data_IF_289062286213
#
_entry.id   IF_289062286213
#
_cell.length_a   1.000
_cell.length_b   1.000
_cell.length_c   1.000
_cell.angle_alpha   90.00
_cell.angle_beta   90.00
_cell.angle_gamma   90.00
#
_symmetry.space_group_name_H-M   'P 1'
#
loop_
_entity.id
_entity.type
_entity.pdbx_description
1 polymer ?
#
# COMPACT_ATOMS: atom_id res chain seq x y z
N UNK A 1 -94.17 14.61 -13.26
CA UNK A 1 -93.44 15.37 -13.91
C UNK A 1 -91.66 14.62 -13.92
N UNK A 2 -91.30 13.74 -15.37
CA UNK A 2 -90.81 13.14 -15.34
C UNK A 2 -89.33 13.72 -15.53
N UNK A 3 -88.48 14.14 -15.09
CA UNK A 3 -87.22 14.79 -15.57
C UNK A 3 -86.41 14.10 -16.97
N UNK A 4 -85.98 14.08 -17.77
CA UNK A 4 -85.13 13.58 -18.74
C UNK A 4 -84.05 12.54 -18.22
N UNK A 5 -83.65 11.27 -18.79
CA UNK A 5 -82.54 10.72 -17.91
C UNK A 5 -80.83 11.42 -18.24
N UNK A 6 -80.10 11.03 -17.38
CA UNK A 6 -78.87 11.97 -17.66
C UNK A 6 -78.16 10.76 -19.00
N UNK A 7 -78.14 11.16 -19.94
CA UNK A 7 -76.98 10.56 -21.04
C UNK A 7 -75.55 10.01 -20.07
N UNK A 8 -75.41 9.22 -19.51
CA UNK A 8 -74.03 8.38 -19.18
C UNK A 8 -73.04 8.70 -20.35
N UNK A 9 -72.21 9.72 -20.68
CA UNK A 9 -71.49 9.40 -21.41
C UNK A 9 -70.13 8.45 -21.02
N UNK A 10 -69.85 7.21 -21.64
CA UNK A 10 -69.04 6.08 -21.78
C UNK A 10 -67.60 7.02 -22.31
N UNK A 11 -66.49 6.86 -21.57
CA UNK A 11 -65.46 7.54 -22.46
C UNK A 11 -65.36 6.37 -22.64
N UNK A 12 -64.98 6.35 -24.23
CA UNK A 12 -64.25 5.34 -25.16
C UNK A 12 -62.85 5.61 -24.97
N UNK A 13 -62.22 4.77 -24.17
CA UNK A 13 -60.84 4.43 -23.99
C UNK A 13 -59.87 4.01 -25.44
N UNK A 14 -59.51 5.47 -25.85
CA UNK A 14 -58.89 5.26 -27.63
C UNK A 14 -57.43 4.45 -27.03
N UNK A 15 -57.15 2.81 -27.58
CA UNK A 15 -55.89 2.52 -27.04
C UNK A 15 -54.71 2.70 -28.32
N UNK A 16 -55.52 3.65 -29.24
CA UNK A 16 -53.91 4.50 -30.37
C UNK A 16 -53.23 5.24 -29.89
N UNK A 17 -53.01 6.34 -28.59
CA UNK A 17 -52.88 7.50 -27.72
C UNK A 17 -51.27 6.49 -27.32
N UNK A 18 -51.33 5.32 -26.93
CA UNK A 18 -49.91 5.02 -26.36
C UNK A 18 -49.38 4.64 -26.94
N UNK A 19 -48.43 5.81 -27.59
CA UNK A 19 -47.06 6.33 -28.49
C UNK A 19 -46.04 5.33 -27.78
N UNK A 20 -46.02 4.51 -28.74
CA UNK A 20 -44.84 3.65 -28.77
C UNK A 20 -43.13 3.72 -28.06
N UNK A 21 -43.30 5.25 -28.76
CA UNK A 21 -42.16 6.41 -28.25
C UNK A 21 -42.15 6.61 -27.03
N UNK A 22 -43.25 6.73 -26.37
CA UNK A 22 -43.47 7.03 -24.37
C UNK A 22 -43.21 5.73 -23.92
N UNK A 23 -43.33 4.84 -24.42
CA UNK A 23 -42.60 3.27 -23.72
C UNK A 23 -41.52 2.84 -24.04
N UNK A 24 -40.89 3.39 -25.35
CA UNK A 24 -39.61 3.22 -25.39
C UNK A 24 -38.31 4.32 -24.58
N UNK A 25 -39.12 5.79 -24.87
CA UNK A 25 -38.50 6.39 -23.52
C UNK A 25 -38.40 5.90 -22.22
N UNK A 26 -39.53 5.62 -21.76
CA UNK A 26 -39.70 4.98 -20.57
C UNK A 26 -38.62 4.02 -20.19
N UNK A 27 -38.28 3.09 -20.98
CA UNK A 27 -37.06 1.77 -21.07
C UNK A 27 -35.96 2.11 -21.64
N UNK A 28 -35.97 2.92 -22.21
CA UNK A 28 -34.40 3.49 -22.84
C UNK A 28 -33.45 4.48 -21.39
N UNK A 29 -34.58 5.10 -20.87
CA UNK A 29 -34.05 6.36 -20.31
C UNK A 29 -33.50 5.79 -18.81
N UNK A 30 -33.63 4.55 -18.14
CA UNK A 30 -32.90 4.60 -17.02
C UNK A 30 -31.68 3.49 -17.77
N UNK A 31 -31.66 2.96 -19.01
CA UNK A 31 -30.30 2.18 -19.77
C UNK A 31 -29.16 3.37 -20.16
N UNK A 32 -29.98 4.70 -20.50
CA UNK A 32 -29.12 5.56 -21.09
C UNK A 32 -28.30 6.16 -20.38
N UNK A 33 -29.10 6.60 -19.11
CA UNK A 33 -28.37 6.83 -17.57
C UNK A 33 -27.38 6.14 -17.15
N UNK A 34 -27.65 4.93 -17.14
CA UNK A 34 -26.52 3.84 -16.34
C UNK A 34 -25.40 3.70 -17.68
N UNK A 35 -25.72 3.70 -18.59
CA UNK A 35 -24.84 4.02 -19.61
C UNK A 35 -23.83 5.31 -20.02
N UNK A 36 -24.00 6.47 -19.69
CA UNK A 36 -23.77 7.25 -19.69
C UNK A 36 -22.65 7.86 -18.12
N UNK A 37 -23.45 6.96 -16.64
CA UNK A 37 -22.48 7.19 -15.37
C UNK A 37 -21.62 6.04 -16.02
N UNK A 38 -21.54 4.94 -16.77
CA UNK A 38 -20.54 3.75 -16.81
C UNK A 38 -19.12 4.51 -17.57
N UNK A 39 -20.03 4.87 -18.48
CA UNK A 39 -18.72 5.89 -19.54
C UNK A 39 -17.97 7.19 -18.67
N UNK A 40 -18.78 7.77 -17.95
CA UNK A 40 -18.15 8.58 -17.26
C UNK A 40 -17.16 8.28 -15.74
N UNK A 41 -17.13 7.06 -15.47
CA UNK A 41 -16.66 6.18 -14.89
C UNK A 41 -15.96 5.80 -15.50
N UNK A 42 -15.36 5.05 -16.42
CA UNK A 42 -14.38 4.89 -16.80
C UNK A 42 -13.47 6.18 -17.57
N UNK A 43 -14.13 6.95 -17.99
CA UNK A 43 -13.48 8.24 -19.01
C UNK A 43 -12.37 8.86 -17.37
N UNK A 44 -13.04 8.62 -15.89
CA UNK A 44 -11.86 8.87 -15.13
C UNK A 44 -11.02 7.80 -14.66
N UNK A 45 -11.51 6.64 -14.56
CA UNK A 45 -11.12 5.20 -14.46
C UNK A 45 -9.65 5.71 -15.31
N UNK A 46 -9.33 6.41 -16.32
CA UNK A 46 -7.92 6.28 -17.09
C UNK A 46 -7.21 7.17 -16.78
N UNK A 47 -7.21 7.77 -15.73
CA UNK A 47 -6.20 8.47 -15.07
C UNK A 47 -5.71 7.83 -13.57
N UNK A 48 -6.39 6.61 -13.41
CA UNK A 48 -5.70 5.59 -12.68
C UNK A 48 -4.93 4.66 -13.88
N UNK A 49 -5.86 4.10 -14.79
CA UNK A 49 -5.08 3.03 -15.62
C UNK A 49 -3.90 3.80 -16.24
N UNK A 50 -4.23 4.55 -16.74
CA UNK A 50 -2.87 4.82 -17.66
C UNK A 50 -1.67 4.75 -16.75
N UNK A 51 -0.78 5.38 -15.28
CA UNK A 51 -0.55 5.49 -15.03
C UNK A 51 0.21 3.71 -14.30
N UNK A 52 -1.09 3.00 -14.34
CA UNK A 52 -1.07 1.42 -13.81
C UNK A 52 -0.18 0.86 -14.64
N UNK A 53 -0.82 1.18 -16.03
CA UNK A 53 -0.04 0.29 -17.08
C UNK A 53 1.34 0.29 -17.44
N UNK A 54 1.77 1.73 -17.16
CA UNK A 54 3.27 1.69 -16.89
C UNK A 54 4.06 0.43 -16.01
N UNK A 55 3.40 0.20 -15.03
CA UNK A 55 3.81 -1.13 -14.53
C UNK A 55 3.82 -2.29 -14.49
N UNK A 56 3.01 -2.31 -15.59
CA UNK A 56 2.28 -3.91 -16.15
C UNK A 56 3.49 -4.57 -16.36
N UNK A 57 4.28 -4.49 -17.39
CA UNK A 57 5.56 -4.89 -17.55
C UNK A 57 6.69 -5.25 -16.31
N UNK A 58 6.82 -4.60 -15.21
CA UNK A 58 7.33 -4.92 -14.05
C UNK A 58 6.53 -5.81 -13.27
N UNK A 59 5.35 -5.92 -13.07
CA UNK A 59 4.26 -6.78 -12.72
C UNK A 59 4.23 -8.29 -13.27
N UNK A 60 3.92 -8.15 -15.17
CA UNK A 60 4.43 -9.44 -15.76
C UNK A 60 5.73 -9.92 -15.68
N UNK A 61 6.96 -9.33 -14.82
CA UNK A 61 8.19 -9.94 -14.46
C UNK A 61 8.31 -10.34 -13.49
N UNK A 62 7.72 -9.39 -11.98
CA UNK A 62 7.21 -10.19 -10.86
C UNK A 62 6.50 -11.33 -10.59
N UNK A 63 5.30 -11.70 -12.19
CA UNK A 63 3.92 -12.28 -11.47
C UNK A 63 4.48 -13.79 -11.14
N UNK A 64 5.42 -14.37 -11.52
CA UNK A 64 5.21 -15.89 -10.83
C UNK A 64 6.02 -15.96 -9.60
N UNK A 65 6.59 -14.83 -8.88
CA UNK A 65 6.76 -14.97 -7.37
C UNK A 65 5.77 -14.70 -6.50
N UNK A 66 4.95 -13.44 -6.94
CA UNK A 66 3.73 -12.54 -6.76
C UNK A 66 3.02 -13.75 -6.27
N UNK A 67 2.54 -14.70 -7.62
CA UNK A 67 1.43 -15.31 -7.68
C UNK A 67 1.55 -16.42 -6.81
N UNK A 68 3.09 -17.35 -6.28
CA UNK A 68 3.00 -17.80 -5.38
C UNK A 68 3.03 -17.28 -4.07
N UNK A 69 3.15 -16.03 -3.90
CA UNK A 69 3.07 -15.13 -2.47
C UNK A 69 1.87 -15.19 -2.54
N UNK A 70 0.58 -14.63 -3.51
CA UNK A 70 -0.31 -14.82 -3.16
C UNK A 70 -1.23 -15.73 -2.76
N UNK A 71 -0.82 -17.12 -3.52
CA UNK A 71 -0.97 -18.56 -2.78
C UNK A 71 -0.89 -18.88 -1.93
N UNK A 72 0.45 -18.73 -1.41
CA UNK A 72 0.88 -19.45 -0.02
C UNK A 72 0.18 -18.20 1.09
N UNK A 73 -0.44 -17.20 1.16
CA UNK A 73 -0.54 -16.24 2.02
C UNK A 73 -2.45 -16.54 2.06
N UNK A 74 -2.76 -16.82 0.88
CA UNK A 74 -3.87 -17.59 1.01
C UNK A 74 -5.12 -18.67 1.42
N UNK A 75 -3.68 -19.75 1.82
CA UNK A 75 -3.64 -20.67 2.29
C UNK A 75 -4.47 -20.36 3.63
N UNK A 76 -3.37 -19.36 4.58
CA UNK A 76 -3.74 -18.70 6.10
C UNK A 76 -4.70 -17.61 5.82
N UNK A 77 -4.78 -17.04 5.19
CA UNK A 77 -5.58 -15.89 4.86
C UNK A 77 -6.69 -15.44 4.43
N UNK A 78 -7.35 -16.30 3.36
CA UNK A 78 -7.90 -16.01 2.73
C UNK A 78 -7.33 -15.28 1.09
N UNK A 79 -8.16 -15.62 -0.29
CA UNK A 79 -7.33 -14.88 -1.48
C UNK A 79 -7.64 -13.22 -1.23
N UNK A 80 -8.43 -13.19 -0.89
CA UNK A 80 -9.06 -11.24 -0.76
C UNK A 80 -7.48 -10.49 0.05
N UNK A 81 -8.08 -11.42 1.27
CA UNK A 81 -6.33 -10.50 2.23
C UNK A 81 -5.30 -10.75 1.28
N UNK A 82 -4.62 -12.04 0.97
CA UNK A 82 -3.71 -12.45 0.14
C UNK A 82 -3.44 -11.26 -1.18
N UNK A 83 -4.36 -11.45 -1.92
CA UNK A 83 -3.68 -10.37 -3.10
C UNK A 83 -4.09 -8.79 -2.51
N UNK A 84 -4.67 -8.19 -1.35
CA UNK A 84 -4.43 -7.21 -0.94
C UNK A 84 -2.70 -6.67 -0.35
N UNK A 85 -2.99 -7.43 0.38
CA UNK A 85 -1.51 -7.77 1.43
C UNK A 85 -0.61 -7.69 0.25
N UNK A 86 -0.24 -8.57 -0.75
CA UNK A 86 0.70 -8.72 -1.90
C UNK A 86 0.63 -7.70 -2.64
N UNK A 87 -0.14 -6.59 -3.03
CA UNK A 87 -0.09 -5.55 -3.82
C UNK A 87 0.20 -4.60 -2.68
N UNK A 88 -0.37 -4.70 -1.55
CA UNK A 88 0.46 -3.35 -0.95
C UNK A 88 2.06 -3.35 -0.94
N UNK A 89 2.70 -4.68 -0.66
CA UNK A 89 4.23 -4.91 -0.71
C UNK A 89 4.88 -4.40 -2.29
N UNK A 90 3.98 -4.92 -3.44
CA UNK A 90 4.51 -4.41 -4.68
C UNK A 90 4.00 -3.28 -4.55
N UNK A 91 3.39 -2.17 -4.57
CA UNK A 91 3.16 -0.59 -4.22
C UNK A 91 4.54 -0.41 -3.50
N UNK A 92 4.88 -0.91 -2.28
CA UNK A 92 5.98 -0.55 -1.24
C UNK A 92 7.48 -0.51 -2.25
N UNK A 93 7.98 -2.14 -3.02
CA UNK A 93 8.50 -1.94 -3.82
C UNK A 93 9.03 -1.11 -4.90
N UNK A 94 7.59 -0.83 -5.69
CA UNK A 94 7.68 0.07 -6.47
C UNK A 94 8.21 1.43 -5.65
N UNK A 95 7.79 1.85 -4.54
CA UNK A 95 8.87 3.30 -3.99
C UNK A 95 10.26 3.08 -4.20
N UNK A 96 10.87 1.80 -4.05
CA UNK A 96 12.30 1.84 -3.92
C UNK A 96 13.00 1.75 -4.97
N UNK A 97 12.06 1.20 -6.03
CA UNK A 97 12.21 1.12 -7.54
C UNK A 97 12.66 2.41 -8.41
N UNK A 98 11.06 2.95 -8.14
CA UNK A 98 11.71 4.41 -8.19
C UNK A 98 12.61 5.75 -8.13
N UNK A 99 12.85 5.55 -6.52
CA UNK A 99 13.94 6.14 -6.58
C UNK A 99 15.63 5.80 -6.62
N UNK A 100 15.50 4.46 -6.91
CA UNK A 100 16.88 3.70 -6.92
C UNK A 100 16.94 4.01 -8.57
N UNK A 101 16.22 3.83 -9.01
CA UNK A 101 16.07 4.59 -11.07
C UNK A 101 16.44 6.13 -11.48
N UNK A 102 15.74 6.77 -10.34
CA UNK A 102 16.05 8.36 -10.39
C UNK A 102 17.26 8.66 -9.89
N UNK A 103 18.21 7.84 -9.14
CA UNK A 103 19.65 7.84 -9.70
C UNK A 103 20.41 7.18 -9.90
N UNK A 104 20.01 6.06 -11.28
CA UNK A 104 20.60 5.82 -12.38
C UNK A 104 21.18 4.33 -11.68
N UNK A 105 20.56 4.08 -10.46
CA UNK A 105 20.88 2.62 -10.32
C UNK A 105 19.90 1.48 -11.27
N UNK A 106 20.83 0.55 -11.61
CA UNK A 106 20.39 -0.59 -12.34
C UNK A 106 19.62 -1.60 -11.42
N UNK A 107 18.20 -1.98 -11.43
CA UNK A 107 17.63 -2.65 -10.44
C UNK A 107 16.88 -3.84 -11.13
N UNK A 108 17.05 -4.84 -10.32
CA UNK A 108 15.78 -6.36 -10.12
C UNK A 108 14.60 -5.59 -10.72
N UNK A 109 13.45 -6.21 -11.49
CA UNK A 109 12.13 -6.82 -10.60
C UNK A 109 11.70 -6.90 -9.27
N UNK A 110 10.93 -6.57 -8.45
CA UNK A 110 10.54 -7.39 -7.30
C UNK A 110 10.46 -8.63 -7.03
N UNK A 111 11.18 -9.45 -6.06
CA UNK A 111 10.86 -9.96 -6.16
C UNK A 111 10.39 -11.09 -4.83
N UNK A 112 9.24 -11.80 -4.97
CA UNK A 112 8.03 -12.33 -3.67
C UNK A 112 8.96 -13.43 -3.28
N UNK A 113 8.62 -13.69 -1.66
CA UNK A 113 9.28 -14.92 -0.83
C UNK A 113 8.27 -14.79 0.12
N UNK A 114 7.41 -16.18 -0.29
CA UNK A 114 6.11 -15.85 0.83
C UNK A 114 6.62 -16.28 2.21
N UNK A 115 5.88 -15.25 3.15
CA UNK A 115 6.18 -15.38 4.74
C UNK A 115 7.53 -14.28 4.82
N UNK A 116 8.35 -13.83 4.17
CA UNK A 116 9.72 -13.33 4.29
C UNK A 116 9.56 -11.89 3.77
N UNK A 117 8.60 -11.68 2.59
CA UNK A 117 8.28 -10.01 2.33
C UNK A 117 8.76 -9.95 0.78
N UNK A 118 9.29 -9.02 0.25
CA UNK A 118 9.29 -8.78 -0.81
C UNK A 118 10.54 -7.61 -1.09
N UNK A 119 11.56 -7.77 -2.54
CA UNK A 119 12.83 -6.94 -2.30
C UNK A 119 13.03 -6.42 -3.81
N UNK A 120 13.69 -5.41 -4.02
CA UNK A 120 14.37 -5.36 -5.21
C UNK A 120 15.60 -5.44 -4.99
N UNK A 121 16.50 -6.34 -6.03
CA UNK A 121 17.93 -6.31 -6.19
C UNK A 121 18.80 -5.32 -6.78
N UNK A 122 19.36 -4.58 -6.31
CA UNK A 122 20.68 -3.03 -6.64
C UNK A 122 21.70 -4.44 -7.80
N UNK A 123 21.77 -4.10 -8.80
CA UNK A 123 22.84 -4.41 -9.33
C UNK A 123 24.15 -3.77 -9.50
N UNK A 124 24.21 -2.62 -8.57
CA UNK A 124 25.18 -1.53 -8.45
C UNK A 124 24.93 -0.85 -7.02
N UNK A 125 26.04 -0.99 -6.18
CA UNK A 125 26.21 -0.61 -4.89
C UNK A 125 26.06 0.93 -4.69
N UNK A 126 24.49 1.40 -3.91
CA UNK A 126 24.80 2.93 -3.52
C UNK A 126 26.26 3.62 -3.47
N UNK A 127 26.29 5.11 -3.98
CA UNK A 127 27.46 5.42 -3.95
C UNK A 127 28.28 6.11 -2.42
N UNK A 128 26.73 6.32 -1.70
CA UNK A 128 27.22 6.95 -0.47
C UNK A 128 25.87 6.71 0.26
N UNK A 129 25.77 7.19 1.69
CA UNK A 129 24.75 6.70 2.33
C UNK A 129 23.65 7.75 2.41
N UNK A 130 23.68 8.94 1.77
CA UNK A 130 22.61 9.46 1.44
C UNK A 130 21.76 9.04 0.24
N UNK A 131 22.46 8.26 -0.80
CA UNK A 131 21.63 7.67 -1.78
C UNK A 131 21.21 6.44 -1.28
N UNK A 132 21.93 5.55 -0.63
CA UNK A 132 20.98 4.26 0.53
C UNK A 132 19.96 4.70 1.30
N UNK A 133 19.97 5.96 1.64
CA UNK A 133 18.88 6.30 2.60
C UNK A 133 17.72 6.74 1.63
N UNK A 134 18.03 7.82 0.70
CA UNK A 134 16.94 7.86 -0.38
C UNK A 134 16.11 6.80 -0.91
N UNK A 135 16.57 5.52 -1.26
CA UNK A 135 16.21 4.80 -2.13
C UNK A 135 15.81 3.55 -0.70
N UNK A 136 16.34 3.56 0.77
CA UNK A 136 15.78 2.86 1.51
C UNK A 136 14.32 3.81 1.91
N UNK A 137 14.06 4.99 1.99
CA UNK A 137 12.97 5.84 2.09
C UNK A 137 11.70 5.66 1.32
N UNK A 138 11.59 5.58 -0.20
CA UNK A 138 11.28 5.46 -1.10
C UNK A 138 10.09 4.21 -0.82
N UNK A 139 10.67 3.25 -0.92
CA UNK A 139 9.51 2.40 -0.66
C UNK A 139 8.70 2.62 0.70
N UNK A 140 9.03 2.64 1.73
CA UNK A 140 7.73 3.38 3.14
C UNK A 140 6.74 4.26 2.67
N UNK A 141 8.04 5.38 1.51
CA UNK A 141 6.38 6.45 1.41
C UNK A 141 5.19 6.10 0.22
N UNK A 142 5.56 5.04 -0.66
CA UNK A 142 5.01 4.97 -1.39
C UNK A 142 4.27 4.02 -0.71
N UNK A 143 4.18 2.88 -0.43
CA UNK A 143 3.84 1.83 0.83
C UNK A 143 3.13 2.66 1.87
N UNK A 144 3.15 4.11 2.48
CA UNK A 144 2.07 4.70 3.60
C UNK A 144 1.28 5.14 2.37
N UNK A 145 1.10 5.63 1.61
CA UNK A 145 0.07 6.28 0.35
C UNK A 145 -0.53 4.50 -0.04
N UNK A 146 -0.10 3.82 -0.58
CA UNK A 146 -0.55 3.04 -0.59
C UNK A 146 -2.03 2.24 0.86
N UNK A 147 -1.63 2.43 1.55
CA UNK A 147 -2.27 2.26 2.92
C UNK A 147 -3.18 3.26 3.39
N UNK A 148 -2.54 4.50 3.07
CA UNK A 148 -3.27 5.47 3.70
C UNK A 148 -4.62 5.61 1.83
N UNK A 149 -4.51 5.15 0.69
CA UNK A 149 -5.52 5.00 -0.22
C UNK A 149 -6.65 3.73 0.37
N UNK A 150 -6.24 2.87 0.71
CA UNK A 150 -6.92 1.72 1.29
C UNK A 150 -7.97 2.07 2.55
N UNK A 151 -6.98 3.24 3.55
CA UNK A 151 -8.05 3.79 4.48
C UNK A 151 -9.42 4.34 3.97
N UNK A 152 -8.60 4.92 3.33
CA UNK A 152 -9.68 6.75 2.97
C UNK A 152 -11.05 5.88 1.76
N UNK A 153 -10.50 4.85 0.87
CA UNK A 153 -11.04 4.14 0.44
C UNK A 153 -12.26 2.90 1.05
N UNK A 154 -11.49 2.65 2.05
CA UNK A 154 -12.44 2.22 3.33
C UNK A 154 -13.39 2.82 3.92
N UNK A 155 -13.28 3.72 3.83
CA UNK A 155 -13.79 5.22 4.92
C UNK A 155 -15.03 5.34 4.19
N UNK A 156 -15.00 5.99 3.11
CA UNK A 156 -15.82 6.75 1.71
C UNK A 156 -16.78 5.84 1.67
N UNK A 157 -16.42 4.37 0.82
CA UNK A 157 -17.32 3.10 0.43
C UNK A 157 -18.10 2.46 1.72
N UNK A 158 -17.46 2.53 2.89
CA UNK A 158 -18.11 1.65 4.12
C UNK A 158 -17.44 0.19 3.57
N UNK A 159 -16.28 -0.23 3.44
CA UNK A 159 -15.83 -1.40 3.26
C UNK A 159 -14.88 -1.98 4.25
N UNK A 160 -15.01 -2.22 5.54
CA UNK A 160 -14.40 -2.67 6.59
C UNK A 160 -13.18 -3.42 6.34
N UNK A 161 -12.93 -3.87 5.41
CA UNK A 161 -11.94 -4.71 4.75
C UNK A 161 -10.55 -3.89 4.06
N UNK A 162 -10.75 -2.57 3.65
CA UNK A 162 -9.80 -2.06 3.30
C UNK A 162 -9.14 -1.47 4.44
N UNK A 163 -10.42 -1.24 5.17
CA UNK A 163 -9.50 -0.45 6.84
C UNK A 163 -8.22 -1.49 7.27
N UNK A 164 -8.88 -2.49 7.23
CA UNK A 164 -8.25 -4.24 8.25
C UNK A 164 -6.72 -3.89 7.11
N UNK A 165 -7.19 -4.27 5.53
CA UNK A 165 -6.21 -3.62 5.14
C UNK A 165 -5.17 -2.85 5.09
N UNK A 166 -5.48 -1.52 5.35
CA UNK A 166 -4.76 -0.10 5.37
C UNK A 166 -3.89 -0.66 6.94
N UNK A 167 -4.48 -1.26 7.92
CA UNK A 167 -3.67 -1.23 9.34
C UNK A 167 -2.64 -2.20 9.22
N UNK A 168 -2.78 -3.19 8.34
CA UNK A 168 -1.21 -4.10 8.23
C UNK A 168 -0.51 -3.28 6.97
N UNK A 169 -1.07 -2.90 6.18
CA UNK A 169 -0.46 -1.49 5.58
C UNK A 169 0.46 -0.67 6.34
N UNK A 170 0.35 -0.21 7.30
CA UNK A 170 0.90 1.27 8.19
C UNK A 170 1.60 0.16 8.76
N UNK A 171 1.41 -1.09 9.40
CA UNK A 171 2.35 -1.93 10.50
C UNK A 171 3.50 -2.16 9.41
N UNK A 172 3.33 -2.56 8.04
CA UNK A 172 4.56 -3.11 7.30
C UNK A 172 4.93 -2.23 7.20
N UNK A 173 4.97 -0.97 7.00
CA UNK A 173 5.66 0.25 6.52
C UNK A 173 6.57 0.52 7.74
N UNK A 174 5.27 0.48 8.95
CA UNK A 174 5.99 0.96 10.23
C UNK A 174 7.47 -0.12 10.70
N UNK A 175 7.38 -1.50 10.96
CA UNK A 175 8.01 -2.15 10.83
C UNK A 175 9.25 -2.43 9.85
N UNK A 176 9.56 -1.84 8.48
CA UNK A 176 10.17 -1.77 7.55
C UNK A 176 11.01 -0.37 7.71
N UNK A 177 10.59 0.20 8.83
CA UNK A 177 11.56 1.73 9.32
C UNK A 177 12.05 1.33 10.74
N UNK A 178 12.10 0.25 10.86
CA UNK A 178 12.88 -0.03 12.67
C UNK A 178 14.15 0.15 11.51
N UNK A 179 14.95 0.72 12.49
CA UNK A 179 16.75 1.20 12.30
C UNK A 179 17.54 -0.08 12.38
N UNK A 180 17.26 -1.15 11.89
CA UNK A 180 17.99 -2.37 12.35
C UNK A 180 18.21 -3.32 10.65
N UNK A 181 19.52 -3.62 10.30
CA UNK A 181 20.14 -4.64 9.45
C UNK A 181 19.79 -3.99 8.02
N UNK A 182 19.07 -5.25 7.42
CA UNK A 182 18.42 -4.87 6.20
C UNK A 182 16.98 -4.09 6.00
N UNK A 183 16.32 -4.09 6.73
CA UNK A 183 15.00 -3.21 6.58
C UNK A 183 15.50 -1.98 6.53
N UNK A 184 14.54 -1.19 5.69
CA UNK A 184 14.83 -0.04 5.07
C UNK A 184 15.22 1.41 5.86
N UNK A 185 14.45 1.29 7.38
CA UNK A 185 15.06 2.01 8.79
C UNK A 185 16.36 1.77 8.73
N UNK A 186 17.12 0.51 8.61
CA UNK A 186 18.76 0.21 8.76
C UNK A 186 19.76 1.34 7.72
N UNK A 187 19.24 1.01 6.52
CA UNK A 187 19.47 1.87 5.50
C UNK A 187 19.51 3.49 5.94
N UNK A 188 17.96 4.04 6.29
CA UNK A 188 17.76 5.40 6.09
C UNK A 188 18.75 5.90 7.03
N UNK A 189 18.80 5.14 8.28
CA UNK A 189 19.67 5.93 9.72
C UNK A 189 21.20 5.72 9.17
N UNK A 190 21.40 5.70 8.07
CA UNK A 190 22.71 5.41 7.58
C UNK A 190 23.00 7.11 7.84
N UNK A 191 22.71 8.11 7.25
CA UNK A 191 22.36 8.89 6.63
C UNK A 191 22.56 10.15 7.42
N UNK A 192 21.81 9.39 8.98
CA UNK A 192 21.53 10.11 10.28
C UNK A 192 22.49 9.66 11.08
N UNK A 193 22.51 8.64 11.65
CA UNK A 193 23.66 8.34 12.63
C UNK A 193 23.62 6.92 12.25
N UNK A 194 24.64 6.19 12.08
CA UNK A 194 24.91 4.44 12.24
C UNK A 194 24.71 4.21 13.82
N UNK A 195 24.79 4.83 15.21
CA UNK A 195 24.81 4.39 16.20
C UNK A 195 23.23 4.07 16.23
N UNK A 196 22.68 5.07 15.28
CA UNK A 196 20.96 4.41 15.52
C UNK A 196 20.41 2.56 15.06
N UNK A 197 21.89 1.97 15.09
CA UNK A 197 21.42 0.31 14.77
C UNK A 197 21.78 -0.28 16.14
N UNK A 198 22.20 0.27 17.00
CA UNK A 198 21.93 -0.22 18.45
C UNK A 198 20.73 0.09 18.92
N UNK A 199 19.98 0.78 19.08
CA UNK A 199 18.26 1.01 19.97
C UNK A 199 17.66 -0.11 18.96
N UNK A 200 18.24 0.36 17.67
CA UNK A 200 17.05 -0.24 16.45
C UNK A 200 17.23 -1.86 16.72
N UNK A 201 18.57 -2.52 17.16
CA UNK A 201 18.54 -3.74 17.41
C UNK A 201 18.44 -4.46 18.48
N UNK A 202 18.54 -3.72 19.90
CA UNK A 202 18.09 -3.99 20.91
C UNK A 202 16.29 -3.78 20.62
N UNK A 203 15.33 -2.86 20.27
CA UNK A 203 14.53 -3.34 19.91
C UNK A 203 13.91 -4.37 19.27
N UNK A 204 14.37 -4.93 18.29
CA UNK A 204 14.36 -5.90 17.59
C UNK A 204 14.54 -7.16 18.37
N UNK A 205 15.85 -7.83 19.26
CA UNK A 205 16.03 -8.28 19.86
C UNK A 205 14.42 -8.49 20.95
N UNK A 206 14.61 -7.09 22.01
CA UNK A 206 12.84 -7.02 22.55
C UNK A 206 11.84 -8.05 21.93
N UNK A 207 11.71 -7.32 20.94
CA UNK A 207 10.71 -7.90 19.93
C UNK A 207 10.26 -9.28 19.84
N UNK A 208 12.00 -10.28 18.99
CA UNK A 208 12.04 -11.29 19.47
C UNK A 208 11.54 -12.30 20.12
N UNK A 209 12.06 -12.00 20.99
CA UNK A 209 12.18 -12.49 23.23
C UNK A 209 10.41 -12.77 22.86
N UNK A 210 9.40 -11.26 22.81
CA UNK A 210 7.79 -10.99 23.20
C UNK A 210 7.15 -11.89 22.40
N UNK A 211 7.58 -12.04 20.97
CA UNK A 211 6.93 -13.05 19.81
C UNK A 211 8.12 -13.51 19.25
N UNK A 212 7.88 -14.52 20.17
CA UNK A 212 9.05 -16.07 19.36
C UNK A 212 8.73 -16.24 17.90
N UNK A 213 9.64 -15.65 17.04
CA UNK A 213 9.33 -16.09 15.54
C UNK A 213 10.70 -16.17 14.76
N UNK A 214 10.69 -17.49 14.18
CA UNK A 214 12.11 -17.85 13.06
C UNK A 214 12.31 -16.42 12.66
N UNK A 215 11.80 -15.81 11.85
CA UNK A 215 12.08 -15.19 10.66
C UNK A 215 12.53 -13.91 11.39
N UNK A 216 12.01 -13.17 12.99
CA UNK A 216 12.40 -12.05 13.59
C UNK A 216 14.08 -12.55 13.91
N UNK A 217 13.98 -13.85 14.02
CA UNK A 217 15.27 -14.19 14.65
C UNK A 217 16.28 -14.53 13.88
N UNK A 218 15.69 -14.46 12.66
CA UNK A 218 17.01 -14.33 11.12
C UNK A 218 17.15 -13.22 10.62
N UNK A 219 16.71 -12.39 10.82
CA UNK A 219 16.53 -10.80 10.69
C UNK A 219 17.80 -10.23 11.69
N UNK A 220 17.93 -10.98 12.98
CA UNK A 220 18.59 -10.49 14.29
C UNK A 220 19.74 -10.95 13.86
N UNK A 221 20.17 -12.48 13.44
CA UNK A 221 21.29 -13.02 12.67
C UNK A 221 21.78 -12.11 11.98
N UNK A 222 21.44 -11.88 10.48
CA UNK A 222 21.11 -10.89 9.39
C UNK A 222 21.23 -9.68 9.92
N UNK A 223 21.52 -9.04 11.08
CA UNK A 223 21.87 -7.47 11.54
C UNK A 223 23.14 -7.80 12.55
N UNK A 224 23.59 -8.70 13.30
CA UNK A 224 24.72 -8.79 13.22
C UNK A 224 25.95 -8.06 12.97
N UNK A 225 26.53 -8.31 11.52
CA UNK A 225 27.59 -7.78 10.90
C UNK A 225 27.67 -6.76 11.07
N UNK A 226 26.40 -5.62 10.69
CA UNK A 226 26.26 -4.02 10.23
C UNK A 226 26.36 -3.42 12.17
N UNK A 227 26.34 -4.31 13.02
CA UNK A 227 26.35 -3.96 14.56
C UNK A 227 27.88 -3.79 15.26
N UNK A 228 28.72 -5.42 14.35
CA UNK A 228 30.19 -5.90 14.71
C UNK A 228 30.52 -4.71 13.91
N UNK A 229 30.53 -3.71 13.22
CA UNK A 229 30.50 -3.12 12.25
C UNK A 229 31.17 -1.39 12.55
N UNK A 230 29.69 -1.40 13.95
CA UNK A 230 29.91 0.00 14.60
C UNK A 230 31.60 0.16 15.62
N UNK A 231 32.09 -1.37 15.77
CA UNK A 231 32.94 -0.78 16.96
C UNK A 231 34.52 -1.20 15.92
N UNK A 232 34.54 -1.73 15.05
CA UNK A 232 35.66 -1.26 13.67
C UNK A 232 36.02 0.03 13.42
N UNK A 233 37.47 0.19 13.16
CA UNK A 233 37.84 1.11 12.53
C UNK A 233 37.59 1.14 10.90
N UNK A 234 36.98 2.52 10.69
CA UNK A 234 36.44 2.56 9.26
C UNK A 234 37.79 2.77 8.05
N UNK A 235 37.55 2.18 7.17
CA UNK A 235 38.55 2.59 6.41
C UNK A 235 38.02 4.02 5.70
N UNK A 236 39.29 4.53 4.85
CA UNK A 236 39.14 5.81 4.55
C UNK A 236 37.93 5.87 3.28
N UNK A 237 37.73 4.65 2.49
CA UNK A 237 36.65 4.80 1.64
C UNK A 237 34.81 4.92 2.42
N UNK A 238 35.07 3.96 3.55
CA UNK A 238 33.90 3.80 4.40
C UNK A 238 33.52 5.35 5.20
N UNK A 239 35.03 6.09 4.89
CA UNK A 239 34.90 7.67 5.73
C UNK A 239 34.07 8.23 4.87
N UNK A 240 34.60 8.38 3.38
CA UNK A 240 33.67 9.44 2.26
C UNK A 240 32.09 8.69 2.19
N UNK A 241 32.05 6.92 2.37
CA UNK A 241 30.80 6.60 2.10
C UNK A 241 30.08 7.15 3.16
N UNK A 242 30.23 7.32 4.26
CA UNK A 242 29.04 7.99 5.40
C UNK A 242 29.16 9.60 5.45
N UNK A 243 29.80 10.41 4.76
CA UNK A 243 29.90 11.68 4.32
C UNK A 243 28.37 12.14 3.93
N UNK A 244 27.61 12.92 4.96
CA UNK A 244 26.31 13.43 4.44
C UNK A 244 26.20 15.06 4.55
N UNK A 245 25.91 15.84 4.30
CA UNK A 245 25.81 17.48 4.56
C UNK A 245 25.03 17.12 5.61
N UNK A 246 25.03 18.37 6.58
CA UNK A 246 24.05 18.91 7.29
C UNK A 246 22.62 18.96 7.12
N UNK A 247 22.66 20.17 5.71
CA UNK A 247 21.14 19.88 5.18
C UNK A 247 20.32 18.31 4.96
N UNK A 248 21.56 18.12 4.14
CA UNK A 248 20.73 16.48 3.89
C UNK A 248 20.50 15.42 5.13
N UNK A 249 21.34 15.15 6.33
CA UNK A 249 20.94 14.74 7.52
C UNK A 249 19.59 15.53 8.12
N UNK A 250 19.57 16.84 7.74
CA UNK A 250 17.93 17.25 8.72
C UNK A 250 16.78 17.01 7.83
N UNK A 251 17.04 16.94 6.78
CA UNK A 251 16.22 16.31 5.52
C UNK A 251 15.54 15.09 5.38
N UNK A 252 16.35 14.24 5.57
CA UNK A 252 16.32 12.85 6.02
C UNK A 252 15.76 12.97 7.37
N UNK A 253 15.79 13.10 8.44
CA UNK A 253 15.80 13.21 9.99
C UNK A 253 14.37 13.38 9.95
N UNK A 254 13.52 14.50 9.27
CA UNK A 254 12.15 15.13 9.44
C UNK A 254 11.64 14.35 8.29
N UNK A 255 11.64 13.52 7.57
CA UNK A 255 11.54 12.46 6.34
C UNK A 255 11.12 11.19 7.30
N UNK A 256 12.32 10.61 7.89
CA UNK A 256 12.00 9.58 8.72
C UNK A 256 11.17 9.84 9.78
N UNK A 257 11.00 10.40 10.50
CA UNK A 257 10.66 10.63 11.61
C UNK A 257 9.28 11.24 11.68
N UNK A 258 9.17 12.17 10.62
CA UNK A 258 8.01 12.33 10.34
C UNK A 258 7.02 11.53 9.56
N UNK A 259 7.42 10.37 8.58
CA UNK A 259 6.71 9.55 8.15
C UNK A 259 6.70 8.19 9.58
N UNK A 260 7.63 8.01 10.52
CA UNK A 260 7.19 6.71 11.69
C UNK A 260 5.75 7.88 12.47
N UNK A 261 5.83 8.67 12.42
CA UNK A 261 4.77 9.57 13.68
C UNK A 261 3.30 9.40 12.59
N UNK A 262 3.15 10.08 10.87
CA UNK A 262 2.48 9.96 10.10
C UNK A 262 1.74 8.08 10.15
N UNK A 263 2.92 7.40 10.59
CA UNK A 263 2.15 5.75 10.03
C UNK A 263 1.61 5.10 11.58
N UNK A 264 2.18 5.54 12.46
CA UNK A 264 1.75 5.64 13.84
C UNK A 264 0.28 6.26 14.14
N UNK A 265 -0.05 7.27 13.66
CA UNK A 265 -1.13 7.97 13.79
C UNK A 265 -2.12 7.44 12.76
N UNK A 266 -1.78 6.81 11.32
CA UNK A 266 -2.46 6.21 10.89
C UNK A 266 -3.17 4.49 11.43
N UNK A 267 -1.88 4.44 11.47
CA UNK A 267 -2.35 2.84 12.43
C UNK A 267 -3.47 3.13 13.73
N UNK A 268 -3.25 4.05 14.22
CA UNK A 268 -3.94 4.36 15.42
C UNK A 268 -5.40 4.54 15.27
N UNK A 269 -5.46 5.46 14.01
CA UNK A 269 -7.15 6.37 13.90
C UNK A 269 -7.97 4.60 13.08
N UNK A 270 -6.94 3.85 12.17
CA UNK A 270 -7.24 2.52 11.69
C UNK A 270 -8.06 1.58 12.65
N UNK A 271 -6.88 2.07 13.89
CA UNK A 271 -7.77 0.77 14.77
C UNK A 271 -8.95 1.18 15.52
N UNK A 272 -8.90 2.82 15.80
CA UNK A 272 -10.25 2.83 16.76
C UNK A 272 -11.29 2.70 15.68
N UNK A 273 -11.31 3.24 14.49
CA UNK A 273 -12.58 2.76 12.86
C UNK A 273 -13.01 1.29 13.49
N UNK A 274 -12.09 0.13 13.18
CA UNK A 274 -12.35 -0.98 13.23
C UNK A 274 -12.56 -1.36 14.94
N UNK A 275 -12.94 -0.85 15.98
CA UNK A 275 -12.94 -1.00 17.36
C UNK A 275 -14.44 -0.24 17.42
N UNK A 276 -14.72 0.98 17.05
CA UNK A 276 -16.06 1.40 17.39
C UNK A 276 -17.07 1.09 16.77
N UNK A 277 -17.30 0.03 15.55
CA UNK A 277 -18.06 -0.43 14.75
C UNK A 277 -17.94 -1.57 15.09
N UNK A 278 -18.94 -2.23 15.89
CA UNK A 278 -19.54 -3.75 15.92
C UNK A 278 -19.74 -4.72 14.88
N UNK A 279 -20.32 -3.90 13.47
CA UNK A 279 -20.33 -4.81 12.39
C UNK A 279 -19.10 -4.95 11.39
N UNK A 280 -18.13 -3.96 11.98
CA UNK A 280 -16.42 -4.30 11.68
C UNK A 280 -15.55 -5.26 11.87
N UNK A 281 -16.14 -5.85 13.41
CA UNK A 281 -15.22 -6.62 14.27
C UNK A 281 -15.50 -8.12 13.18
N UNK A 282 -16.25 -8.58 12.54
CA UNK A 282 -16.77 -9.60 12.40
C UNK A 282 -16.22 -10.43 10.97
N UNK A 283 -15.00 -9.09 10.49
CA UNK A 283 -14.48 -9.35 9.72
C UNK A 283 -12.85 -9.83 9.25
N UNK A 284 -12.42 -9.38 11.25
CA UNK A 284 -11.29 -10.10 11.20
C UNK A 284 -11.20 -11.35 11.72
N UNK A 285 -12.43 -12.23 11.65
CA UNK A 285 -12.48 -13.87 12.28
C UNK A 285 -13.45 -14.78 11.19
N UNK A 286 -13.45 -14.20 10.08
CA UNK A 286 -13.51 -15.06 8.93
C UNK A 286 -12.62 -14.69 7.67
#
# INVERSE_FOLDING_TARGET
MNGPPQSTVLEVHDPSRDNWWSRLKKTLGPVAVVGVVIAKFFAKLKFFILPALKFLPLLLKSGGTMLISIWAYALFYGWKFAVGFVLLMFVHECGHLIVAKKFGLPVSAPVFIPFMGAFILLKDQPRNAWMEACVGIGGPLLGSLGALACNSLGEIFNIPFLIVLASVGYFLNLFNLMPVGFLDGGRIVTALSRWLWLPGFAMLLWFGWKFPNFIVWLIVIASLPRVFSLFRKRTEEEQRYFEVTPTQRWTMSILYFGLIAALALGMYTAHNELSDHPARQGVIVQ
#
